data_IF_637198858948
#
_entry.id   IF_637198858948
#
_cell.length_a   1.000
_cell.length_b   1.000
_cell.length_c   1.000
_cell.angle_alpha   90.00
_cell.angle_beta   90.00
_cell.angle_gamma   90.00
#
_symmetry.space_group_name_H-M   'P 1'
#
loop_
_entity.id
_entity.type
_entity.pdbx_description
1 polymer ?
#
# COMPACT_ATOMS: atom_id res chain seq x y z
N UNK A 1 -41.52 -39.51 -32.55
CA UNK A 1 -40.40 -38.37 -31.57
C UNK A 1 -40.40 -37.41 -32.14
N UNK A 2 -41.01 -36.37 -31.55
CA UNK A 2 -41.11 -34.90 -31.89
C UNK A 2 -40.03 -34.25 -30.68
N UNK A 3 -38.32 -33.85 -31.45
CA UNK A 3 -37.85 -32.99 -30.90
C UNK A 3 -38.53 -31.74 -30.17
N UNK A 4 -38.54 -31.11 -29.32
CA UNK A 4 -39.30 -29.67 -28.76
C UNK A 4 -38.03 -29.19 -28.48
N UNK A 5 -37.28 -27.99 -29.35
CA UNK A 5 -36.25 -27.20 -29.45
C UNK A 5 -36.62 -26.10 -29.51
N UNK A 6 -37.52 -25.67 -28.22
CA UNK A 6 -38.05 -24.29 -27.74
C UNK A 6 -37.29 -23.75 -26.99
N UNK A 7 -35.80 -23.24 -26.53
CA UNK A 7 -34.87 -22.26 -25.92
C UNK A 7 -34.21 -21.47 -26.81
N UNK A 8 -34.91 -20.53 -26.90
CA UNK A 8 -33.45 -19.52 -27.68
C UNK A 8 -32.30 -19.18 -27.35
N UNK A 9 -30.92 -19.15 -28.16
CA UNK A 9 -29.77 -19.44 -28.53
C UNK A 9 -29.56 -18.79 -27.40
N UNK A 10 -30.31 -16.93 -27.32
CA UNK A 10 -30.18 -16.23 -25.97
C UNK A 10 -30.58 -16.35 -24.72
N UNK A 11 -31.16 -18.09 -24.37
CA UNK A 11 -30.82 -18.55 -23.08
C UNK A 11 -29.97 -19.50 -22.45
N UNK A 12 -29.10 -19.83 -23.50
CA UNK A 12 -28.47 -20.47 -23.36
C UNK A 12 -26.67 -20.13 -23.43
N UNK A 13 -27.03 -18.32 -24.47
CA UNK A 13 -25.87 -17.41 -24.10
C UNK A 13 -25.79 -16.77 -22.84
N UNK A 14 -27.28 -16.21 -22.34
CA UNK A 14 -27.47 -15.92 -21.45
C UNK A 14 -26.66 -16.62 -19.79
N UNK A 15 -26.81 -17.63 -20.17
CA UNK A 15 -26.98 -18.84 -19.09
C UNK A 15 -25.60 -19.04 -18.83
N UNK A 16 -24.54 -19.16 -20.31
CA UNK A 16 -22.83 -18.96 -20.06
C UNK A 16 -22.67 -17.85 -19.40
N UNK A 17 -23.29 -16.86 -20.03
CA UNK A 17 -22.56 -15.66 -19.10
C UNK A 17 -22.61 -15.24 -17.65
N UNK A 18 -23.84 -15.82 -17.15
CA UNK A 18 -24.10 -15.57 -15.51
C UNK A 18 -23.16 -16.49 -15.16
N UNK A 19 -22.97 -18.16 -15.59
CA UNK A 19 -22.41 -19.12 -14.94
C UNK A 19 -21.00 -18.43 -14.87
N UNK A 20 -19.94 -18.05 -16.15
CA UNK A 20 -18.83 -17.14 -16.21
C UNK A 20 -18.66 -16.07 -15.32
N UNK A 21 -19.67 -15.34 -15.70
CA UNK A 21 -19.69 -13.93 -14.56
C UNK A 21 -19.21 -14.17 -12.99
N UNK A 22 -20.32 -15.46 -12.14
CA UNK A 22 -19.91 -16.31 -11.16
C UNK A 22 -18.98 -16.93 -10.86
N UNK A 23 -17.87 -17.35 -11.95
CA UNK A 23 -17.04 -17.88 -12.19
C UNK A 23 -15.76 -17.05 -11.90
N UNK A 24 -15.46 -15.92 -12.58
CA UNK A 24 -14.28 -15.01 -13.10
C UNK A 24 -14.55 -14.09 -11.38
N UNK A 25 -15.52 -13.75 -11.16
CA UNK A 25 -16.03 -13.47 -9.62
C UNK A 25 -15.15 -13.98 -8.40
N UNK A 26 -15.15 -15.50 -8.60
CA UNK A 26 -14.00 -16.19 -7.59
C UNK A 26 -12.42 -16.10 -7.84
N UNK A 27 -12.31 -15.59 -9.07
CA UNK A 27 -10.80 -15.69 -9.31
C UNK A 27 -10.72 -13.89 -9.26
N UNK A 28 -11.18 -13.43 -9.85
CA UNK A 28 -11.23 -11.73 -9.49
C UNK A 28 -10.90 -11.49 -7.55
N UNK A 29 -12.10 -12.18 -6.67
CA UNK A 29 -12.10 -11.83 -5.01
C UNK A 29 -10.40 -12.68 -4.80
N UNK A 30 -10.23 -13.75 -5.79
CA UNK A 30 -8.74 -14.44 -5.19
C UNK A 30 -7.48 -13.77 -5.68
N UNK A 31 -7.83 -13.05 -6.66
CA UNK A 31 -6.92 -12.30 -7.42
C UNK A 31 -6.75 -10.55 -7.31
N UNK A 32 -8.07 -10.02 -5.89
CA UNK A 32 -7.60 -9.31 -5.36
C UNK A 32 -7.00 -9.32 -4.07
N UNK A 33 -6.03 -8.88 -4.26
CA UNK A 33 -4.37 -8.93 -3.83
C UNK A 33 -5.00 -8.27 -2.47
N UNK A 34 -5.43 -9.01 -1.72
CA UNK A 34 -5.55 -9.05 0.06
C UNK A 34 -4.72 -8.50 0.30
N UNK A 35 -3.29 -8.25 0.04
CA UNK A 35 -2.48 -7.28 0.54
C UNK A 35 -2.45 -5.96 0.07
N UNK A 36 -3.34 -5.42 -0.92
CA UNK A 36 -3.18 -4.22 -1.65
C UNK A 36 -4.12 -2.77 -0.66
N UNK A 37 -5.18 -4.13 -0.47
CA UNK A 37 -6.13 -3.46 0.37
C UNK A 37 -5.33 -3.47 1.52
N UNK A 38 -4.88 -4.42 2.36
CA UNK A 38 -3.86 -4.51 3.74
C UNK A 38 -3.07 -3.65 3.93
N UNK A 39 -2.17 -2.93 2.87
CA UNK A 39 -1.22 -2.48 3.34
C UNK A 39 -1.67 -0.72 3.36
N UNK A 40 -3.26 -0.50 2.31
CA UNK A 40 -3.39 1.26 3.27
C UNK A 40 -4.14 0.66 4.43
N UNK A 41 -4.39 -0.17 5.25
CA UNK A 41 -5.56 -0.35 6.49
C UNK A 41 -4.09 -0.36 7.28
N UNK A 42 -3.27 0.30 7.52
CA UNK A 42 -1.91 0.29 8.58
C UNK A 42 -0.80 1.38 8.66
N UNK A 43 -1.10 2.35 7.01
CA UNK A 43 -0.19 3.33 7.07
C UNK A 43 -0.37 4.77 8.24
N UNK A 44 0.84 4.90 8.52
CA UNK A 44 1.49 6.10 9.53
C UNK A 44 0.92 7.23 9.05
N UNK A 45 0.30 8.46 10.06
CA UNK A 45 0.65 9.69 9.53
C UNK A 45 1.49 10.11 9.76
N UNK A 46 2.30 10.95 9.76
CA UNK A 46 4.22 11.51 10.28
C UNK A 46 3.82 12.38 11.64
N UNK A 47 2.72 12.59 11.97
CA UNK A 47 2.21 12.51 13.38
C UNK A 47 2.27 11.25 14.15
N UNK A 48 2.00 9.92 13.79
CA UNK A 48 2.29 8.82 14.12
C UNK A 48 3.20 8.09 14.11
N UNK A 49 4.05 8.22 13.10
CA UNK A 49 5.63 8.30 12.73
C UNK A 49 6.28 8.97 13.96
N UNK A 50 6.09 10.04 14.27
CA UNK A 50 6.52 11.19 15.18
C UNK A 50 6.91 10.26 16.33
N UNK A 51 5.67 9.70 17.31
CA UNK A 51 5.27 9.19 18.53
C UNK A 51 5.74 8.03 18.49
N UNK A 52 5.94 7.36 17.90
CA UNK A 52 6.10 5.70 17.66
C UNK A 52 7.88 5.88 18.02
N UNK A 53 8.78 6.72 16.98
CA UNK A 53 10.33 7.10 16.63
C UNK A 53 10.69 7.63 17.87
N UNK A 54 9.75 8.53 18.61
CA UNK A 54 10.24 9.77 19.35
C UNK A 54 11.00 10.68 18.70
N UNK A 55 11.03 10.66 17.25
CA UNK A 55 11.61 11.72 16.56
C UNK A 55 10.46 13.02 16.66
N UNK A 56 10.78 14.11 16.16
CA UNK A 56 10.18 15.55 15.94
C UNK A 56 9.80 15.18 14.80
N UNK A 57 8.21 16.12 14.58
CA UNK A 57 7.43 15.89 13.26
C UNK A 57 8.32 16.69 12.01
N UNK A 58 9.20 17.84 12.84
CA UNK A 58 9.98 18.45 11.78
C UNK A 58 10.77 17.33 11.09
N UNK A 59 12.40 16.73 12.37
CA UNK A 59 12.69 16.02 11.71
C UNK A 59 12.63 14.99 10.79
N UNK A 60 11.49 14.54 10.59
CA UNK A 60 11.02 13.54 9.72
C UNK A 60 10.54 14.68 8.34
N UNK A 61 9.98 15.58 8.66
CA UNK A 61 9.84 16.25 7.72
C UNK A 61 11.19 16.67 6.89
N UNK A 62 11.75 16.77 7.00
CA UNK A 62 13.38 17.54 6.59
C UNK A 62 14.13 16.07 6.04
N UNK A 63 14.08 14.91 6.97
CA UNK A 63 14.55 13.02 5.93
C UNK A 63 13.26 12.91 4.74
N UNK A 64 12.35 13.28 4.95
CA UNK A 64 11.49 12.78 4.09
C UNK A 64 11.38 13.06 2.96
N UNK A 65 12.14 15.02 3.50
CA UNK A 65 12.47 16.03 1.69
C UNK A 65 13.80 16.08 1.37
N UNK A 66 14.57 15.28 1.73
CA UNK A 66 15.66 15.00 1.57
C UNK A 66 15.87 13.29 0.77
N UNK A 67 14.69 12.63 1.23
CA UNK A 67 14.05 11.26 0.40
C UNK A 67 14.44 9.91 0.59
N UNK A 68 14.91 10.67 2.25
CA UNK A 68 15.36 9.28 2.88
C UNK A 68 14.18 8.53 3.36
N UNK A 69 12.63 9.10 3.58
CA UNK A 69 11.49 8.41 3.93
C UNK A 69 10.64 8.92 3.04
N UNK A 70 10.29 7.10 2.25
CA UNK A 70 9.46 7.51 1.29
C UNK A 70 7.99 7.59 1.74
N UNK A 71 7.57 8.24 0.73
CA UNK A 71 5.68 8.71 1.22
C UNK A 71 5.40 7.96 0.57
N UNK A 72 3.93 7.22 0.94
CA UNK A 72 3.19 6.09 -0.08
C UNK A 72 2.21 6.50 -0.52
N UNK A 73 1.58 7.97 0.04
CA UNK A 73 0.33 8.93 -0.41
C UNK A 73 0.08 9.76 0.79
N UNK A 74 -0.76 10.52 0.74
CA UNK A 74 -1.52 11.35 1.29
C UNK A 74 -3.01 11.09 1.91
N UNK A 75 -3.31 11.81 3.18
CA UNK A 75 -4.66 11.64 3.28
C UNK A 75 -5.46 12.48 2.56
N UNK A 76 -6.80 12.33 2.31
CA UNK A 76 -7.79 13.60 1.80
C UNK A 76 -7.26 15.19 2.36
N UNK A 77 -6.85 15.42 3.28
CA UNK A 77 -6.69 16.44 4.58
C UNK A 77 -5.28 16.65 4.20
N UNK A 78 -4.42 16.36 3.25
CA UNK A 78 -2.88 16.36 2.67
C UNK A 78 -1.57 15.57 3.81
N UNK A 79 -2.28 15.19 4.68
CA UNK A 79 -0.97 14.79 5.46
C UNK A 79 0.03 13.59 5.11
N UNK A 80 1.29 13.46 4.93
CA UNK A 80 1.70 12.74 4.35
C UNK A 80 1.51 10.87 5.55
N UNK A 81 1.43 10.05 4.35
CA UNK A 81 1.03 8.53 4.73
C UNK A 81 2.41 7.78 4.53
N UNK A 82 2.74 7.04 5.49
CA UNK A 82 4.75 6.08 5.42
C UNK A 82 3.54 4.59 6.08
N UNK A 83 4.64 4.21 5.34
CA UNK A 83 4.36 2.36 5.70
C UNK A 83 5.05 2.26 7.00
N UNK A 84 4.72 1.31 7.45
CA UNK A 84 4.83 1.21 9.17
C UNK A 84 6.50 0.89 9.30
N UNK A 85 6.97 0.24 8.38
CA UNK A 85 8.40 -0.01 7.99
C UNK A 85 9.77 1.17 8.16
N UNK A 86 9.15 2.47 8.25
CA UNK A 86 9.42 3.86 8.53
C UNK A 86 10.16 4.13 9.95
N UNK A 87 9.09 3.12 10.52
CA UNK A 87 10.03 3.38 12.45
C UNK A 87 11.31 2.65 11.77
N UNK A 88 11.64 1.73 11.62
CA UNK A 88 12.92 1.30 11.79
C UNK A 88 13.81 1.47 10.73
N UNK A 89 13.44 2.41 9.72
CA UNK A 89 14.49 3.15 8.77
C UNK A 89 14.66 4.32 9.68
N UNK A 90 13.68 5.08 10.16
CA UNK A 90 14.19 6.12 11.01
C UNK A 90 15.19 5.73 12.44
N UNK A 91 15.10 4.82 12.89
CA UNK A 91 15.91 4.27 13.95
C UNK A 91 17.33 4.06 12.89
N UNK A 92 17.44 3.43 12.05
CA UNK A 92 18.53 3.11 11.19
C UNK A 92 19.43 4.62 10.98
N UNK A 93 18.31 5.82 10.43
CA UNK A 93 18.99 6.68 10.10
C UNK A 93 19.63 7.41 11.82
N UNK A 94 18.80 7.44 12.42
CA UNK A 94 19.32 7.79 14.09
C UNK A 94 20.46 7.05 14.29
N UNK A 95 20.84 6.00 14.22
CA UNK A 95 22.07 5.17 14.50
C UNK A 95 23.11 5.47 13.95
N UNK A 96 22.92 5.72 12.39
CA UNK A 96 23.94 5.97 11.54
C UNK A 96 24.94 7.36 11.98
N UNK A 97 23.69 8.30 12.14
CA UNK A 97 24.40 9.90 13.01
C UNK A 97 24.81 10.14 14.21
N UNK A 98 24.59 8.71 14.99
CA UNK A 98 25.15 8.31 16.32
C UNK A 98 26.70 7.81 16.35
N UNK A 99 26.64 6.71 15.68
CA UNK A 99 27.53 5.87 15.49
C UNK A 99 28.40 6.06 14.61
N UNK A 100 28.42 6.63 13.41
CA UNK A 100 29.44 7.25 12.26
C UNK A 100 29.30 8.50 11.98
N UNK A 101 28.82 9.14 12.78
CA UNK A 101 28.30 10.50 12.45
C UNK A 101 28.30 11.45 11.27
N UNK A 102 27.33 10.70 10.76
CA UNK A 102 27.67 10.36 9.00
C UNK A 102 26.15 12.05 9.11
N UNK A 103 26.69 12.74 7.94
CA UNK A 103 25.37 13.74 7.54
C UNK A 103 24.50 12.95 6.85
N UNK A 104 23.03 13.94 6.63
CA UNK A 104 22.15 13.41 6.08
C UNK A 104 22.27 13.13 4.81
N UNK A 105 22.82 14.03 4.16
CA UNK A 105 23.44 13.80 2.78
C UNK A 105 24.34 12.27 2.67
N UNK A 106 25.13 12.09 3.82
CA UNK A 106 25.78 10.96 3.34
C UNK A 106 25.40 9.52 3.70
N UNK A 107 24.27 9.60 4.51
CA UNK A 107 23.07 8.67 5.24
C UNK A 107 22.47 8.68 3.66
N UNK A 108 21.95 9.32 2.99
CA UNK A 108 21.15 9.40 1.97
C UNK A 108 21.87 8.31 0.42
N UNK A 109 23.31 9.28 0.44
CA UNK A 109 23.88 8.34 -0.92
C UNK A 109 24.56 7.20 -0.25
N UNK A 110 24.47 6.43 1.32
CA UNK A 110 24.58 4.97 1.67
C UNK A 110 23.34 4.15 1.62
N UNK A 111 22.45 4.44 1.99
CA UNK A 111 20.88 4.17 1.89
C UNK A 111 20.12 4.21 0.55
#
# INVERSE_FOLDING_TARGET
EKAQTGGSLDDFTSLIYEVVGRSLDIYLEALEPKEAGQMEQNLLKIGELARKTGETIHTLRYWTKEGLLPVQGHTPSGYQLYHPSMIERVGEIRRLQMEKRLTITEIRDAL
#
